data_IF_645542566727
#
_entry.id   IF_645542566727
#
_cell.length_a   1.000
_cell.length_b   1.000
_cell.length_c   1.000
_cell.angle_alpha   90.00
_cell.angle_beta   90.00
_cell.angle_gamma   90.00
#
_symmetry.space_group_name_H-M   'P 1'
#
loop_
_entity.id
_entity.type
_entity.pdbx_description
1 polymer ?
#
# COMPACT_ATOMS: atom_id res chain seq x y z
N UNK A 1 17.81 -2.85 -7.77
CA UNK A 1 17.34 -3.65 -6.94
C UNK A 1 17.80 -3.32 -5.35
N UNK A 2 16.38 -2.69 -4.62
CA UNK A 2 16.79 -2.46 -3.68
C UNK A 2 16.62 -3.24 -1.91
N UNK A 3 17.62 -3.35 -1.57
CA UNK A 3 17.32 -4.03 -0.17
C UNK A 3 17.11 -3.08 0.54
N UNK A 4 16.14 -3.56 1.74
CA UNK A 4 15.38 -2.90 3.02
C UNK A 4 15.94 -3.88 3.71
N UNK A 5 16.31 -3.71 5.17
CA UNK A 5 16.50 -4.00 6.23
C UNK A 5 15.40 -4.29 6.78
N UNK A 6 14.75 -5.68 7.70
CA UNK A 6 13.77 -5.83 8.42
C UNK A 6 14.07 -5.12 9.97
N UNK A 7 13.37 -4.18 10.56
CA UNK A 7 13.98 -3.80 11.79
C UNK A 7 13.10 -5.10 13.24
N UNK A 8 13.77 -4.94 14.33
CA UNK A 8 13.49 -5.94 15.55
C UNK A 8 11.91 -5.48 15.46
N UNK A 9 10.93 -4.60 15.17
CA UNK A 9 9.76 -4.25 15.44
C UNK A 9 8.82 -5.04 14.32
N UNK A 10 9.84 -5.59 12.95
CA UNK A 10 8.84 -5.33 11.88
C UNK A 10 8.39 -4.66 10.62
N UNK A 11 9.45 -3.75 10.79
CA UNK A 11 9.60 -2.19 10.41
C UNK A 11 10.72 -2.52 8.76
N UNK A 12 9.90 -2.20 7.60
CA UNK A 12 10.60 -1.87 6.91
C UNK A 12 10.83 -0.29 6.06
N UNK A 13 12.14 0.58 5.92
CA UNK A 13 11.91 1.50 4.96
C UNK A 13 11.50 1.87 3.79
N UNK A 14 10.56 2.20 3.34
CA UNK A 14 10.66 2.16 1.86
C UNK A 14 11.40 3.36 1.13
N UNK A 15 12.55 3.25 0.35
CA UNK A 15 13.19 4.46 -0.07
C UNK A 15 12.38 5.59 -1.04
N UNK A 16 12.76 6.46 -0.81
CA UNK A 16 12.20 7.84 -1.18
C UNK A 16 11.96 8.08 -2.48
N UNK A 17 12.75 7.09 -3.32
CA UNK A 17 12.06 7.15 -4.77
C UNK A 17 10.76 6.08 -5.19
N UNK A 18 10.93 5.10 -4.28
CA UNK A 18 9.87 4.52 -4.29
C UNK A 18 8.79 5.03 -4.17
N UNK A 19 8.70 5.73 -3.08
CA UNK A 19 7.79 6.99 -2.22
C UNK A 19 6.96 7.85 -3.47
N UNK A 20 8.10 8.35 -3.99
CA UNK A 20 7.84 9.51 -5.20
C UNK A 20 6.83 8.88 -6.70
N UNK A 21 7.41 7.71 -6.99
CA UNK A 21 6.95 7.00 -8.29
C UNK A 21 5.64 6.67 -8.01
N UNK A 22 5.15 6.32 -6.60
CA UNK A 22 3.98 5.76 -6.41
C UNK A 22 2.98 6.75 -5.43
N UNK A 23 3.78 8.02 -5.42
CA UNK A 23 2.97 9.17 -4.52
C UNK A 23 2.19 9.15 -3.68
N UNK A 24 3.21 7.95 -2.73
CA UNK A 24 3.02 7.10 -1.33
C UNK A 24 3.35 8.21 -0.55
N UNK A 25 2.10 8.91 0.33
CA UNK A 25 2.53 10.15 1.75
C UNK A 25 2.97 9.24 2.76
N UNK A 26 3.14 10.56 3.97
CA UNK A 26 3.56 10.20 5.11
C UNK A 26 2.10 9.92 5.84
N UNK A 27 1.82 8.74 6.64
CA UNK A 27 0.65 8.14 7.34
C UNK A 27 -0.74 8.06 6.42
N UNK A 28 -0.11 7.32 5.07
CA UNK A 28 -0.89 6.82 3.88
C UNK A 28 -0.63 4.83 4.81
N UNK A 29 -2.34 4.56 4.34
CA UNK A 29 -2.48 3.78 4.52
C UNK A 29 -1.95 2.42 3.12
N UNK A 30 -1.12 1.56 3.50
CA UNK A 30 -0.91 0.46 2.39
C UNK A 30 -1.31 -0.52 2.81
N UNK A 31 -1.99 -1.50 2.15
CA UNK A 31 -2.43 -2.72 2.40
C UNK A 31 -1.18 -3.62 1.90
N UNK A 32 -1.25 -5.26 3.14
CA UNK A 32 -0.22 -5.50 2.58
C UNK A 32 -0.98 -6.92 2.26
N UNK A 33 -0.46 -7.37 1.26
CA UNK A 33 -1.13 -8.80 0.26
C UNK A 33 0.09 -9.56 0.47
N UNK A 34 -0.07 -10.94 1.07
CA UNK A 34 0.57 -12.07 0.88
C UNK A 34 0.86 -12.67 -0.43
N UNK A 35 1.46 -13.03 -1.31
CA UNK A 35 2.02 -13.68 -2.69
C UNK A 35 2.58 -14.86 -2.84
N UNK A 36 2.55 -15.47 -3.25
CA UNK A 36 3.54 -16.99 -3.44
C UNK A 36 4.95 -16.14 -3.31
N UNK A 37 5.15 -15.61 -4.07
CA UNK A 37 6.58 -14.79 -3.89
C UNK A 37 7.38 -13.89 -3.36
N UNK A 38 6.79 -13.23 -1.84
CA UNK A 38 6.50 -12.14 -1.65
C UNK A 38 5.33 -12.01 -1.19
N UNK A 39 5.86 -10.26 -0.81
CA UNK A 39 4.57 -9.24 -0.17
C UNK A 39 4.50 -7.95 -1.11
N UNK A 40 3.23 -7.65 -1.82
CA UNK A 40 2.61 -6.60 -2.22
C UNK A 40 2.62 -5.64 -1.62
N UNK A 41 3.11 -4.51 -1.39
CA UNK A 41 2.46 -2.76 -1.26
C UNK A 41 1.60 -2.55 -2.22
N UNK A 42 0.56 -2.13 -1.71
CA UNK A 42 -0.33 -1.24 -2.82
C UNK A 42 -1.29 -0.39 -1.97
N UNK A 43 -1.77 0.65 -1.89
CA UNK A 43 -2.38 1.80 -0.97
C UNK A 43 -4.35 0.86 -1.06
N UNK A 44 -4.23 1.25 0.04
CA UNK A 44 -5.47 0.89 0.71
C UNK A 44 -6.34 2.25 -0.44
N UNK A 45 -7.34 1.77 -1.42
CA UNK A 45 -8.20 2.28 -2.25
C UNK A 45 -8.95 3.21 -0.53
N UNK A 46 -8.97 4.34 -0.85
CA UNK A 46 -10.29 4.73 -0.27
C UNK A 46 -11.22 4.57 -0.89
N UNK A 47 -11.92 3.20 -0.60
CA UNK A 47 -13.11 2.97 -0.94
C UNK A 47 -14.20 4.36 -0.89
N UNK A 48 -14.75 5.70 -1.32
CA UNK A 48 -15.26 6.34 -1.10
C UNK A 48 -16.54 5.80 -1.42
N UNK A 49 -17.59 6.30 -0.46
CA UNK A 49 -18.86 5.99 -0.98
C UNK A 49 -19.47 5.74 -2.55
N UNK A 50 -19.02 6.94 -2.62
CA UNK A 50 -19.26 7.30 -4.53
C UNK A 50 -18.67 5.62 -5.00
N UNK A 51 -17.70 5.52 -4.78
CA UNK A 51 -17.20 4.48 -5.71
C UNK A 51 -17.84 3.25 -5.47
N UNK A 52 -18.57 2.80 -4.33
CA UNK A 52 -19.58 1.79 -3.93
C UNK A 52 -20.91 2.08 -4.89
N UNK A 53 -21.22 3.00 -4.64
CA UNK A 53 -22.72 3.87 -5.72
C UNK A 53 -22.30 3.51 -6.67
N UNK A 54 -21.65 3.40 -7.31
CA UNK A 54 -20.89 3.68 -8.67
C UNK A 54 -20.69 2.05 -9.29
N UNK A 55 -20.38 1.34 -8.89
CA UNK A 55 -20.42 0.05 -9.16
C UNK A 55 -21.77 -1.00 -8.16
N UNK A 56 -22.78 -0.40 -8.25
CA UNK A 56 -23.45 -0.76 -7.58
C UNK A 56 -23.77 -1.87 -6.35
N UNK A 57 -22.71 -1.78 -5.67
CA UNK A 57 -22.30 -2.93 -4.65
C UNK A 57 -22.99 -2.63 -3.17
N UNK A 58 -23.42 -1.24 -2.90
CA UNK A 58 -24.06 -0.54 -1.95
C UNK A 58 -25.73 -0.62 -2.39
N UNK A 59 -26.65 -0.92 -1.73
CA UNK A 59 -27.94 -0.62 -2.13
C UNK A 59 -28.13 0.72 -1.99
#
# INVERSE_FOLDING_TARGET
MDVAKLSSKGQVIIPKHLRTVHRWESGQELMVVDIRDGVLLKPKKAFSEDHYRRCGLLP
#
